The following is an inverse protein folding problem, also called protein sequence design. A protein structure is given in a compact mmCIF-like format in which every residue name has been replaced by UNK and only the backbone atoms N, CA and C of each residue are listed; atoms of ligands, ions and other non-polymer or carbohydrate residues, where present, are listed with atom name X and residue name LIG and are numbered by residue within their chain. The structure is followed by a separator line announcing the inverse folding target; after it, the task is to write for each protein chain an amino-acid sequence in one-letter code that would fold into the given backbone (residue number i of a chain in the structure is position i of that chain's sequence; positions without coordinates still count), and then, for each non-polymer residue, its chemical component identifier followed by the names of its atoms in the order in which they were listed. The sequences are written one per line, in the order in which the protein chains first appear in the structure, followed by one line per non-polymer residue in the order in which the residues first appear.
data_IF_281141188712
#
_entry.id   IF_281141188712
#
_cell.length_a   1.000
_cell.length_b   1.000
_cell.length_c   1.000
_cell.angle_alpha   90.00
_cell.angle_beta   90.00
_cell.angle_gamma   90.00
#
_symmetry.space_group_name_H-M   'P 1'
#
loop_
_entity.id
_entity.type
_entity.pdbx_description
1 polymer ?
#
# COMPACT_ATOMS: atom_id res chain seq x y z
N UNK A 1 -11.07 -4.52 -26.81
CA UNK A 1 -10.65 -5.24 -25.58
C UNK A 1 -11.11 -6.90 -25.50
N UNK A 2 -10.05 -7.35 -24.94
CA UNK A 2 -10.26 -9.03 -24.59
C UNK A 2 -10.99 -9.22 -23.62
N UNK A 3 -11.52 -10.25 -23.34
CA UNK A 3 -11.80 -10.56 -21.66
C UNK A 3 -10.55 -10.35 -20.94
N UNK A 4 -9.46 -11.10 -21.38
CA UNK A 4 -8.01 -11.24 -20.72
C UNK A 4 -7.67 -9.93 -20.79
N UNK A 5 -7.65 -9.24 -21.81
CA UNK A 5 -7.05 -7.37 -21.46
C UNK A 5 -8.23 -6.99 -20.17
N UNK A 6 -9.25 -6.94 -20.20
CA UNK A 6 -10.04 -6.25 -19.36
C UNK A 6 -9.65 -6.94 -17.83
N UNK A 7 -9.52 -8.19 -17.59
CA UNK A 7 -9.36 -8.76 -16.38
C UNK A 7 -7.91 -8.41 -16.07
N UNK A 8 -6.58 -7.99 -16.84
CA UNK A 8 -5.75 -7.04 -16.31
C UNK A 8 -5.50 -6.36 -15.99
N UNK A 9 -6.26 -5.51 -16.51
CA UNK A 9 -6.34 -3.80 -16.48
C UNK A 9 -7.18 -4.08 -14.71
N UNK A 10 -8.33 -4.85 -14.72
CA UNK A 10 -9.24 -4.93 -13.45
C UNK A 10 -7.83 -5.07 -12.03
N UNK A 11 -7.11 -6.33 -12.66
CA UNK A 11 -6.19 -6.59 -11.30
C UNK A 11 -5.18 -5.84 -11.14
N UNK A 12 -4.35 -4.89 -11.99
CA UNK A 12 -3.71 -3.88 -12.31
C UNK A 12 -4.22 -2.82 -11.37
N UNK A 13 -5.38 -2.35 -11.48
CA UNK A 13 -6.68 -1.06 -10.61
C UNK A 13 -6.69 -1.45 -9.18
N UNK A 14 -6.94 -3.37 -8.87
CA UNK A 14 -7.25 -3.37 -7.90
C UNK A 14 -5.36 -3.38 -7.32
N UNK A 15 -4.31 -4.20 -7.33
CA UNK A 15 -3.19 -3.74 -7.30
C UNK A 15 -2.67 -2.41 -6.83
N UNK A 16 -3.19 -1.08 -7.71
CA UNK A 16 -3.19 -0.09 -7.23
C UNK A 16 -3.48 0.50 -6.33
N UNK A 17 -5.02 0.23 -6.17
CA UNK A 17 -6.14 0.68 -4.89
C UNK A 17 -5.20 0.07 -4.23
N UNK A 18 -4.63 -1.13 -3.66
CA UNK A 18 -4.22 -1.51 -2.64
C UNK A 18 -2.96 -1.13 -1.95
N UNK A 19 -2.23 -0.98 -3.19
CA UNK A 19 -0.52 -0.02 -2.67
C UNK A 19 -0.75 1.21 -2.19
N UNK A 20 -2.02 2.01 -2.46
CA UNK A 20 -2.35 3.11 -1.96
C UNK A 20 -2.68 2.99 -0.37
N UNK A 21 -3.63 2.24 -0.33
CA UNK A 21 -4.26 2.00 0.96
C UNK A 21 -3.58 1.34 2.03
N UNK A 22 -2.40 0.89 1.55
CA UNK A 22 -1.52 0.33 2.52
C UNK A 22 -0.30 1.37 2.72
N UNK A 23 -0.05 2.52 2.18
CA UNK A 23 0.78 3.69 1.83
C UNK A 23 0.47 4.18 3.09
N UNK A 24 -1.10 4.65 2.85
CA UNK A 24 -1.91 5.39 3.74
C UNK A 24 -2.12 5.06 5.46
N UNK A 25 -2.38 3.64 5.37
CA UNK A 25 -1.99 2.75 6.44
C UNK A 25 -1.04 2.98 7.30
N UNK A 26 0.16 2.84 6.55
CA UNK A 26 1.74 3.33 7.24
C UNK A 26 2.07 4.29 7.74
N UNK A 27 1.40 5.58 6.70
CA UNK A 27 1.85 7.23 7.43
C UNK A 27 1.12 7.59 8.53
N UNK A 28 -0.42 6.84 8.17
CA UNK A 28 -1.42 6.99 9.69
C UNK A 28 -0.53 6.73 10.60
N UNK A 29 -0.63 5.26 10.88
CA UNK A 29 0.19 4.46 12.06
C UNK A 29 1.53 5.30 13.00
N UNK A 30 2.21 5.59 11.15
CA UNK A 30 3.44 6.50 12.07
C UNK A 30 2.97 7.59 13.14
N UNK A 31 2.47 8.50 11.94
CA UNK A 31 1.46 9.98 12.74
C UNK A 31 1.26 9.54 13.97
N UNK A 32 0.73 8.14 14.21
CA UNK A 32 0.21 7.93 15.88
C UNK A 32 1.25 7.32 16.73
N UNK A 33 2.50 7.23 15.97
CA UNK A 33 3.56 6.33 16.68
C UNK A 33 3.01 5.20 16.94
N UNK A 34 2.17 4.73 16.08
CA UNK A 34 1.77 3.20 16.65
C UNK A 34 2.72 2.63 15.70
N UNK A 35 2.76 0.89 16.10
CA UNK A 35 3.59 -0.24 15.94
C UNK A 35 2.67 -1.49 14.48
N UNK A 36 3.14 -1.49 13.77
CA UNK A 36 2.52 -2.73 12.65
C UNK A 36 3.24 -4.02 13.72
N UNK A 37 2.74 -5.09 12.73
CA UNK A 37 2.93 -6.26 12.75
C UNK A 37 2.76 -7.14 11.89
N UNK A 38 3.77 -8.49 11.46
CA UNK A 38 3.21 -9.36 10.93
C UNK A 38 3.83 -10.80 11.50
N UNK A 39 3.30 -11.93 11.19
CA UNK A 39 3.57 -12.89 11.53
C UNK A 39 4.72 -13.68 10.71
N UNK A 40 5.69 -14.19 11.92
CA UNK A 40 6.87 -15.00 11.31
C UNK A 40 6.53 -16.18 10.77
N UNK A 41 6.97 -17.50 10.12
CA UNK A 41 6.90 -18.58 9.97
C UNK A 41 6.82 -19.56 11.01
N UNK A 42 7.99 -18.96 11.99
CA UNK A 42 8.00 -19.98 13.25
C UNK A 42 6.69 -19.90 14.35
N UNK A 43 5.68 -19.17 14.52
CA UNK A 43 4.70 -18.97 14.84
C UNK A 43 4.41 -17.76 15.44
N UNK A 44 6.05 -16.48 15.29
CA UNK A 44 5.83 -15.75 16.46
C UNK A 44 5.44 -14.39 15.92
N UNK A 45 5.11 -13.29 16.81
CA UNK A 45 4.67 -12.22 16.06
C UNK A 45 5.64 -11.53 16.14
N UNK A 46 5.85 -10.50 15.19
CA UNK A 46 6.90 -9.45 15.29
C UNK A 46 6.38 -7.86 15.25
N UNK A 47 6.49 -7.11 16.02
CA UNK A 47 6.50 -5.88 16.13
C UNK A 47 7.11 -4.77 15.34
N UNK A 48 7.15 -3.93 14.47
CA UNK A 48 7.65 -3.31 14.17
C UNK A 48 7.46 -1.51 14.06
N UNK A 49 8.14 -0.47 14.42
CA UNK A 49 7.05 0.90 14.88
C UNK A 49 7.16 1.34 13.16
N UNK A 50 5.76 2.02 12.54
CA UNK A 50 5.32 2.64 11.56
C UNK A 50 6.63 3.37 10.81
N UNK A 51 7.03 4.31 11.44
CA UNK A 51 8.21 5.62 11.08
C UNK A 51 9.31 4.40 10.75
N UNK A 52 9.83 2.91 11.10
CA UNK A 52 10.73 2.71 10.42
C UNK A 52 10.22 1.82 9.48
N UNK A 53 9.25 1.57 9.21
CA UNK A 53 8.46 0.64 8.01
C UNK A 53 8.81 1.71 6.97
N UNK A 54 8.11 3.05 7.27
CA UNK A 54 8.10 4.35 6.34
C UNK A 54 9.76 4.69 6.05
N UNK A 55 10.28 5.05 6.75
CA UNK A 55 11.77 4.97 6.31
C UNK A 55 12.30 4.02 5.29
N UNK A 56 12.07 2.42 5.71
CA UNK A 56 12.79 1.58 4.26
C UNK A 56 12.23 1.79 3.41
N UNK A 57 10.68 2.18 2.98
CA UNK A 57 9.98 2.64 1.60
C UNK A 57 10.13 3.47 1.05
N UNK A 58 10.79 4.83 1.79
CA UNK A 58 11.34 5.96 0.89
C UNK A 58 12.47 5.80 0.72
N UNK A 59 13.74 5.10 1.35
CA UNK A 59 14.73 4.37 0.73
C UNK A 59 14.99 3.85 -0.43
N UNK A 60 13.89 2.59 -0.43
CA UNK A 60 13.45 1.70 -1.08
C UNK A 60 13.31 2.47 -2.93
N UNK A 61 12.82 3.74 -2.76
CA UNK A 61 11.97 4.14 -3.95
C UNK A 61 10.96 4.02 -4.41
N UNK A 62 10.20 3.16 -3.76
CA UNK A 62 9.05 2.66 -4.10
C UNK A 62 7.88 3.70 -3.82
N UNK A 63 8.15 4.56 -4.70
CA UNK A 63 7.03 6.20 -4.38
C UNK A 63 5.61 5.03 -5.51
N UNK A 64 4.81 5.65 -4.27
CA UNK A 64 3.23 5.36 -4.97
C UNK A 64 3.56 6.31 -6.46
N UNK A 65 3.08 6.15 -7.38
CA UNK A 65 3.17 7.20 -8.46
C UNK A 65 1.89 7.89 -8.17
N UNK A 66 2.45 9.46 -7.83
CA UNK A 66 1.34 10.69 -7.93
C UNK A 66 0.92 10.47 -9.49
N UNK A 67 0.35 9.80 -10.15
CA UNK A 67 -0.41 9.71 -11.53
C UNK A 67 -1.38 10.17 -11.57
N UNK A 68 -2.03 11.39 -11.87
CA UNK A 68 -2.70 12.22 -12.89
C UNK A 68 -3.84 11.70 -13.10
N UNK A 69 -4.72 10.82 -12.86
CA UNK A 69 -5.74 10.36 -12.94
C UNK A 69 -6.65 10.75 -11.37
N UNK A 70 -7.12 12.11 -11.44
CA UNK A 70 -8.21 12.78 -10.31
C UNK A 70 -8.79 12.76 -11.70
N UNK A 71 -9.98 12.29 -12.04
CA UNK A 71 -11.09 12.50 -12.32
C UNK A 71 -12.33 11.14 -12.50
N UNK A 72 -12.87 11.29 -11.66
CA UNK A 72 -14.32 10.03 -11.30
C UNK A 72 -13.91 9.40 -10.41
N UNK A 73 -14.28 9.72 -8.94
CA UNK A 73 -15.40 9.22 -7.96
C UNK A 73 -15.07 7.74 -7.67
N UNK A 74 -13.66 7.68 -6.75
CA UNK A 74 -13.20 6.64 -6.27
C UNK A 74 -14.21 6.12 -4.94
N UNK A 75 -14.70 7.29 -4.39
CA UNK A 75 -15.33 6.88 -3.23
C UNK A 75 -16.44 8.18 -2.76
N UNK A 76 -17.67 8.03 -3.31
CA UNK A 76 -18.95 8.49 -3.06
C UNK A 76 -19.91 7.71 -2.47
#
# INVERSE_FOLDING_TARGET
MSTREEYQEFSNRLRYGLEIAEQQLIEETARREGKLCYGHPNGKIIHIAASDVLKERENSGITCPQSDLVEGSWFR
#
